data_IF_838128457201
#
_entry.id   IF_838128457201
#
_cell.length_a   1.000
_cell.length_b   1.000
_cell.length_c   1.000
_cell.angle_alpha   90.00
_cell.angle_beta   90.00
_cell.angle_gamma   90.00
#
_symmetry.space_group_name_H-M   'P 1'
#
loop_
_entity.id
_entity.type
_entity.pdbx_description
1 polymer ?
#
# COMPACT_ATOMS: atom_id res chain seq x y z
N UNK A 1 23.91 -17.43 15.29
CA UNK A 1 22.67 -17.91 15.45
C UNK A 1 22.29 -16.43 16.07
N UNK A 2 21.33 -16.77 15.40
CA UNK A 2 19.79 -15.57 15.71
C UNK A 2 20.23 -13.93 15.92
N UNK A 3 19.88 -13.19 14.75
CA UNK A 3 19.59 -11.77 14.38
C UNK A 3 18.17 -11.79 15.12
N UNK A 4 17.42 -12.06 15.74
CA UNK A 4 15.66 -11.83 16.44
C UNK A 4 15.55 -10.19 16.07
N UNK A 5 14.88 -10.16 15.35
CA UNK A 5 14.40 -8.74 14.66
C UNK A 5 13.48 -8.46 16.04
N UNK A 6 13.71 -7.08 16.77
CA UNK A 6 13.44 -6.65 17.84
C UNK A 6 12.03 -5.36 17.58
N UNK A 7 11.40 -6.58 16.52
CA UNK A 7 10.18 -5.58 16.34
C UNK A 7 9.45 -5.40 17.62
N UNK A 8 9.03 -4.04 18.40
CA UNK A 8 8.37 -3.79 19.89
C UNK A 8 6.84 -4.43 19.26
N UNK A 9 6.40 -4.75 20.52
CA UNK A 9 4.89 -5.38 19.77
C UNK A 9 3.48 -4.49 19.29
N UNK A 10 4.17 -3.18 20.06
CA UNK A 10 3.29 -2.04 19.73
C UNK A 10 2.98 -1.55 18.38
N UNK A 11 4.18 -1.65 17.64
CA UNK A 11 4.29 -1.19 16.58
C UNK A 11 3.83 -1.93 15.60
N UNK A 12 3.37 -3.14 15.43
CA UNK A 12 2.76 -4.16 14.64
C UNK A 12 1.48 -4.16 15.16
N UNK A 13 0.85 -3.67 15.94
CA UNK A 13 -0.74 -3.75 16.06
C UNK A 13 -0.87 -2.76 15.92
N UNK A 14 -0.36 -1.17 15.93
CA UNK A 14 -0.72 0.12 15.09
C UNK A 14 -0.17 -0.07 14.17
N UNK A 15 0.00 -0.67 13.58
CA UNK A 15 0.57 -1.03 11.60
C UNK A 15 -1.12 -1.30 11.13
N UNK A 16 -1.48 -2.48 12.08
CA UNK A 16 -2.54 -3.50 11.49
C UNK A 16 -3.82 -2.90 12.13
N UNK A 17 -3.71 -1.73 12.83
CA UNK A 17 -5.17 -0.84 13.15
C UNK A 17 -5.02 0.21 12.07
N UNK A 18 -4.10 0.47 11.44
CA UNK A 18 -4.18 1.71 10.55
C UNK A 18 -4.65 1.15 9.13
N UNK A 19 -4.10 -0.12 8.80
CA UNK A 19 -4.41 -0.98 8.00
C UNK A 19 -6.28 -1.23 7.45
N UNK A 20 -6.62 -1.90 8.81
CA UNK A 20 -8.48 -2.08 9.19
C UNK A 20 -9.35 -0.45 9.37
N UNK A 21 -8.50 0.50 9.64
CA UNK A 21 -8.98 1.76 9.45
C UNK A 21 -8.97 2.25 7.56
N UNK A 22 -8.09 2.49 7.30
CA UNK A 22 -8.13 2.71 5.76
C UNK A 22 -8.75 1.63 4.92
N UNK A 23 -8.64 0.04 5.43
CA UNK A 23 -10.13 -0.58 4.34
C UNK A 23 -11.49 0.18 4.42
N UNK A 24 -11.69 0.20 6.13
CA UNK A 24 -13.38 0.87 6.40
C UNK A 24 -13.30 2.11 5.77
N UNK A 25 -12.34 3.06 5.48
CA UNK A 25 -12.25 4.13 4.75
C UNK A 25 -12.92 3.94 3.26
N UNK A 26 -11.76 2.70 2.90
CA UNK A 26 -12.20 2.30 1.52
C UNK A 26 -13.84 2.07 1.37
N UNK A 27 -13.99 1.23 1.79
CA UNK A 27 -15.60 0.79 1.80
C UNK A 27 -16.51 2.28 2.03
N UNK A 28 -16.89 3.01 2.85
CA UNK A 28 -17.32 3.85 3.10
C UNK A 28 -17.44 5.05 1.55
N UNK A 29 -16.37 5.13 1.30
CA UNK A 29 -16.09 5.74 -0.15
C UNK A 29 -16.82 5.10 -1.06
N UNK A 30 -16.32 4.57 -1.14
CA UNK A 30 -17.11 2.93 -2.14
C UNK A 30 -19.11 3.61 -1.98
N UNK A 31 -19.42 3.26 -1.06
CA UNK A 31 -20.88 3.70 -0.79
C UNK A 31 -21.09 5.12 -0.92
N UNK A 32 -20.25 6.06 -0.97
CA UNK A 32 -20.69 7.67 -0.63
C UNK A 32 -20.69 7.81 -2.54
N UNK A 33 -19.63 7.29 -3.02
CA UNK A 33 -19.33 7.61 -5.08
C UNK A 33 -20.60 6.95 -5.57
N UNK A 34 -21.01 5.53 -4.66
CA UNK A 34 -22.19 4.54 -5.56
C UNK A 34 -23.65 6.12 -5.01
N UNK A 35 -23.73 6.25 -4.27
CA UNK A 35 -24.79 7.65 -3.45
C UNK A 35 -24.48 8.71 -4.84
N UNK A 36 -22.98 9.01 -4.59
CA UNK A 36 -23.29 10.28 -5.27
C UNK A 36 -23.52 10.22 -7.13
N UNK A 37 -23.06 8.99 -7.72
CA UNK A 37 -23.25 8.85 -8.78
C UNK A 37 -25.07 8.35 -9.36
N UNK A 38 -25.35 8.01 -7.75
CA UNK A 38 -27.37 7.85 -8.16
C UNK A 38 -28.35 9.05 -7.95
N UNK A 39 -27.28 10.02 -7.22
CA UNK A 39 -27.78 10.87 -7.00
C UNK A 39 -28.04 12.48 -8.32
N UNK A 40 -26.41 12.46 -8.77
CA UNK A 40 -25.98 13.43 -9.67
C UNK A 40 -25.92 12.89 -11.04
N UNK A 41 -25.73 11.69 -11.27
CA UNK A 41 -26.07 10.70 -12.80
C UNK A 41 -24.80 10.75 -13.02
N UNK A 42 -24.53 9.31 -13.58
CA UNK A 42 -22.79 8.25 -13.71
C UNK A 42 -22.10 9.45 -14.71
N UNK A 43 -22.51 10.38 -14.96
CA UNK A 43 -21.61 11.55 -15.71
C UNK A 43 -21.30 12.21 -15.33
N UNK A 44 -21.51 13.05 -14.28
CA UNK A 44 -21.49 14.07 -13.35
C UNK A 44 -20.00 14.02 -12.87
N UNK A 45 -19.78 15.35 -12.51
CA UNK A 45 -18.85 15.99 -11.86
C UNK A 45 -18.58 15.25 -10.54
N UNK A 46 -19.34 15.35 -9.65
CA UNK A 46 -20.01 14.85 -8.71
C UNK A 46 -19.64 13.39 -8.01
N UNK A 47 -19.94 12.41 -9.11
CA UNK A 47 -19.91 11.26 -9.26
C UNK A 47 -18.67 10.88 -9.56
N UNK A 48 -17.21 11.38 -10.41
CA UNK A 48 -16.67 11.53 -10.84
C UNK A 48 -15.32 11.58 -9.90
N UNK A 49 -15.58 12.86 -8.87
CA UNK A 49 -14.98 13.24 -8.18
C UNK A 49 -14.85 12.28 -6.71
N UNK A 50 -16.18 11.61 -6.43
CA UNK A 50 -16.28 10.35 -5.79
C UNK A 50 -15.57 9.36 -5.74
N UNK A 51 -15.15 8.77 -7.05
CA UNK A 51 -14.78 7.73 -7.59
C UNK A 51 -13.18 8.40 -7.58
N UNK A 52 -13.16 9.15 -7.75
CA UNK A 52 -11.29 9.63 -7.51
C UNK A 52 -10.90 9.55 -6.39
N UNK A 53 -11.59 10.00 -5.15
CA UNK A 53 -11.13 9.26 -3.46
C UNK A 53 -11.07 8.10 -3.76
N UNK A 54 -11.89 7.78 -4.25
CA UNK A 54 -11.76 5.94 -3.82
C UNK A 54 -10.60 5.32 -4.65
N UNK A 55 -10.33 5.38 -5.80
CA UNK A 55 -9.00 5.64 -6.51
C UNK A 55 -7.40 5.61 -5.52
N UNK A 56 -7.72 7.19 -5.04
CA UNK A 56 -6.57 7.39 -3.77
C UNK A 56 -6.36 6.80 -2.77
N UNK A 57 -7.52 7.01 -2.08
CA UNK A 57 -7.18 5.73 -1.13
C UNK A 57 -7.01 4.14 -1.28
N UNK A 58 -7.09 3.55 -2.71
CA UNK A 58 -6.56 2.12 -3.08
C UNK A 58 -5.35 2.43 -3.60
N UNK A 59 -4.90 3.48 -4.16
CA UNK A 59 -3.72 3.59 -4.52
C UNK A 59 -2.99 3.69 -3.29
N UNK A 60 -3.11 4.45 -2.04
CA UNK A 60 -2.58 3.98 -0.69
C UNK A 60 -2.27 3.13 -0.08
N UNK A 61 -3.65 2.52 -0.16
CA UNK A 61 -3.17 0.79 0.13
C UNK A 61 -2.45 0.19 -0.30
N UNK A 62 -2.34 0.01 -1.71
CA UNK A 62 -0.99 -0.47 -2.41
C UNK A 62 -0.15 -0.12 -1.91
N UNK A 63 0.60 1.08 -1.96
CA UNK A 63 1.37 1.83 -1.12
C UNK A 63 1.52 1.47 -0.31
N UNK A 64 1.15 1.15 0.92
CA UNK A 64 1.56 1.13 2.15
C UNK A 64 2.17 -0.66 2.13
N UNK A 65 1.22 -1.60 1.09
CA UNK A 65 1.43 -2.77 1.02
C UNK A 65 2.88 -3.13 0.50
N UNK A 66 3.39 -2.07 -0.55
CA UNK A 66 4.51 -2.50 -0.93
C UNK A 66 5.73 -1.74 -0.16
N UNK A 67 5.66 -1.01 0.82
CA UNK A 67 6.53 -0.58 1.88
C UNK A 67 6.66 -1.43 2.76
N UNK A 68 5.14 -2.41 2.93
CA UNK A 68 5.46 -3.43 3.71
C UNK A 68 6.33 -4.71 3.66
N UNK A 69 6.67 -4.40 2.04
CA UNK A 69 7.06 -5.81 1.62
C UNK A 69 8.89 -5.97 2.18
N UNK A 70 8.79 -7.13 2.61
CA UNK A 70 10.40 -7.60 3.09
C UNK A 70 10.78 -7.95 1.61
N UNK A 71 12.09 -7.31 1.73
CA UNK A 71 13.40 -7.90 0.67
C UNK A 71 13.27 -9.41 0.89
N UNK A 72 13.31 -9.68 -0.84
CA UNK A 72 13.60 -11.35 -0.54
C UNK A 72 14.78 -11.62 -0.66
N UNK A 73 15.24 -13.11 -0.94
CA UNK A 73 16.57 -13.24 -0.67
C UNK A 73 17.76 -12.77 -1.12
N UNK A 74 17.18 -12.48 -2.71
CA UNK A 74 18.29 -11.74 -3.01
C UNK A 74 18.45 -10.95 -3.16
N UNK A 75 17.66 -9.52 -3.09
CA UNK A 75 17.65 -8.45 -2.49
C UNK A 75 18.44 -8.16 -1.39
N UNK A 76 18.35 -8.99 -0.29
CA UNK A 76 19.08 -8.79 0.76
C UNK A 76 20.26 -9.59 0.46
N UNK A 77 20.42 -10.45 -0.45
CA UNK A 77 21.88 -10.70 -0.35
C UNK A 77 23.16 -9.62 -1.01
N UNK A 78 22.42 -9.22 -2.32
CA UNK A 78 23.16 -8.18 -2.87
C UNK A 78 23.09 -6.53 -2.22
N UNK A 79 22.37 -6.05 -1.11
CA UNK A 79 22.75 -5.04 -0.12
C UNK A 79 24.11 -5.42 0.79
N UNK A 80 24.74 -6.72 1.16
CA UNK A 80 25.55 -7.11 1.91
C UNK A 80 27.09 -7.33 0.58
N UNK A 81 26.30 -7.75 -0.75
CA UNK A 81 27.58 -8.30 -1.47
C UNK A 81 27.03 -7.53 -2.94
N UNK A 82 27.52 -6.78 -3.42
CA UNK A 82 26.86 -5.32 -4.21
C UNK A 82 27.89 -6.06 -5.43
N UNK A 83 29.34 -6.85 -5.67
CA UNK A 83 30.22 -7.35 -6.20
C UNK A 83 29.86 -8.57 -6.79
N UNK A 84 28.90 -9.25 -6.54
CA UNK A 84 28.26 -10.32 -6.71
C UNK A 84 27.76 -10.47 -8.14
N UNK A 85 27.92 -10.97 -9.25
CA UNK A 85 27.71 -11.62 -10.17
C UNK A 85 26.35 -11.55 -10.77
N UNK A 86 25.50 -12.15 -9.88
CA UNK A 86 24.18 -11.92 -9.63
C UNK A 86 23.59 -10.35 -9.05
N UNK A 87 23.97 -9.80 -8.99
CA UNK A 87 23.75 -8.38 -8.53
C UNK A 87 24.57 -7.10 -9.47
N UNK A 88 25.13 -7.55 -10.06
CA UNK A 88 26.18 -6.36 -11.42
C UNK A 88 24.70 -5.98 -12.07
N UNK A 89 24.60 -4.75 -11.77
CA UNK A 89 23.63 -3.44 -12.89
C UNK A 89 24.45 -2.93 -13.83
N UNK A 90 24.35 -3.10 -14.72
CA UNK A 90 24.77 -2.62 -16.30
C UNK A 90 23.45 -1.54 -16.90
N UNK A 91 24.34 -0.08 -17.12
CA UNK A 91 23.61 0.51 -17.65
C UNK A 91 23.69 0.44 -19.28
N UNK A 92 21.91 0.59 -19.60
CA UNK A 92 22.19 0.19 -20.93
C UNK A 92 21.83 1.38 -22.34
#
# INVERSE_FOLDING_TARGET
>A
MTAIYNVAPNAFNADKEEATNLEKAILTAIAEARSACELNGDGSPNCAVAWDIVEELQAEKSHQLQAKKHKNSLESFCDLHPEALECLIYDV
#
